data_IF_808420164511
#
_entry.id   IF_808420164511
#
_cell.length_a   1.000
_cell.length_b   1.000
_cell.length_c   1.000
_cell.angle_alpha   90.00
_cell.angle_beta   90.00
_cell.angle_gamma   90.00
#
_symmetry.space_group_name_H-M   'P 1'
#
loop_
_entity.id
_entity.type
_entity.pdbx_description
1 polymer ?
#
# COMPACT_ATOMS: atom_id res chain seq x y z
N UNK A 1 12.13 40.38 -8.66
CA UNK A 1 12.65 38.97 -8.05
C UNK A 1 12.44 37.87 -8.49
N UNK A 2 13.07 37.08 -8.22
CA UNK A 2 12.61 35.52 -9.05
C UNK A 2 12.43 35.05 -7.37
N UNK A 3 11.41 34.80 -7.66
CA UNK A 3 10.47 34.03 -6.19
C UNK A 3 10.75 32.77 -6.53
N UNK A 4 10.82 32.20 -7.79
CA UNK A 4 11.22 30.13 -7.88
C UNK A 4 12.60 29.99 -7.55
N UNK A 5 13.43 31.50 -7.98
CA UNK A 5 14.67 30.78 -7.11
C UNK A 5 15.44 30.94 -6.14
N UNK A 6 14.37 31.82 -5.45
CA UNK A 6 14.29 32.24 -4.00
C UNK A 6 13.61 30.52 -3.12
N UNK A 7 12.40 30.14 -3.61
CA UNK A 7 11.79 28.98 -3.36
C UNK A 7 12.82 28.05 -3.23
N UNK A 8 13.44 27.78 -4.63
CA UNK A 8 14.86 26.82 -4.59
C UNK A 8 15.81 26.82 -3.34
N UNK A 9 16.29 27.95 -3.28
CA UNK A 9 17.12 28.13 -2.15
C UNK A 9 17.03 28.09 -0.79
N UNK A 10 15.14 28.28 -0.57
CA UNK A 10 15.22 27.48 1.02
C UNK A 10 14.86 26.45 0.78
N UNK A 11 14.41 25.83 -0.47
CA UNK A 11 13.97 24.17 0.07
C UNK A 11 15.09 23.44 0.03
N UNK A 12 16.33 23.86 -0.72
CA UNK A 12 17.73 23.48 -0.22
C UNK A 12 18.21 23.52 0.95
N UNK A 13 18.35 24.98 1.74
CA UNK A 13 18.96 25.16 2.87
C UNK A 13 18.37 24.14 3.63
N UNK A 14 16.73 23.97 3.64
CA UNK A 14 15.78 23.50 5.01
C UNK A 14 16.45 21.78 4.81
N UNK A 15 16.88 21.43 3.28
CA UNK A 15 17.10 20.10 3.32
C UNK A 15 18.33 19.74 3.38
N UNK A 16 19.69 20.07 3.34
CA UNK A 16 20.68 20.50 3.82
C UNK A 16 21.39 20.61 5.02
N UNK A 17 20.38 21.33 5.92
CA UNK A 17 20.70 22.15 6.70
C UNK A 17 21.65 23.31 7.09
N UNK A 18 22.48 23.61 5.75
CA UNK A 18 23.59 24.28 6.00
C UNK A 18 23.55 25.34 4.55
N UNK A 19 24.18 26.37 4.49
CA UNK A 19 23.95 27.54 3.30
C UNK A 19 25.14 27.18 2.50
N UNK A 20 25.79 26.53 3.22
CA UNK A 20 27.44 26.17 2.28
C UNK A 20 27.06 24.66 1.36
N UNK A 21 26.01 24.06 1.78
CA UNK A 21 26.14 22.57 0.80
C UNK A 21 24.79 22.78 0.23
N UNK A 22 24.14 24.05 0.37
CA UNK A 22 23.04 24.02 -0.22
C UNK A 22 23.48 24.88 -1.47
N UNK A 23 24.49 26.19 -1.24
CA UNK A 23 25.34 26.94 -2.76
C UNK A 23 26.14 25.99 -3.29
N UNK A 24 26.51 24.79 -2.88
CA UNK A 24 27.64 23.62 -3.87
C UNK A 24 26.24 23.08 -5.04
N UNK A 25 25.03 22.42 -4.23
CA UNK A 25 24.11 22.12 -4.55
C UNK A 25 23.53 22.57 -5.93
N UNK A 26 23.55 24.23 -5.77
CA UNK A 26 22.92 25.43 -6.40
C UNK A 26 23.80 25.84 -7.64
N UNK A 27 25.01 25.30 -7.41
CA UNK A 27 26.26 25.49 -8.28
C UNK A 27 26.65 27.55 -8.07
N UNK A 28 26.32 27.57 -7.26
CA UNK A 28 26.88 29.41 -6.62
C UNK A 28 27.14 29.63 -5.34
N UNK A 29 27.04 30.80 -4.71
CA UNK A 29 27.77 31.36 -3.83
C UNK A 29 26.73 31.52 -2.27
N UNK A 30 27.40 31.10 -1.11
CA UNK A 30 26.82 31.32 0.03
C UNK A 30 26.17 31.97 0.38
N UNK A 31 26.84 33.53 0.03
CA UNK A 31 26.07 34.66 -0.13
C UNK A 31 24.83 34.97 -1.30
N UNK A 32 24.74 34.48 -2.11
CA UNK A 32 23.53 34.21 -2.88
C UNK A 32 22.47 33.65 -2.30
N UNK A 33 22.72 32.32 -1.94
CA UNK A 33 21.98 31.97 -1.80
C UNK A 33 21.23 32.14 0.19
N UNK A 34 21.98 32.74 0.98
CA UNK A 34 21.72 33.62 2.04
C UNK A 34 20.94 35.15 1.61
N UNK A 35 20.74 35.54 0.30
CA UNK A 35 20.48 36.54 0.10
C UNK A 35 19.08 36.26 -0.50
N UNK A 36 19.07 34.79 -1.49
CA UNK A 36 18.04 34.47 -1.79
C UNK A 36 16.71 34.13 -0.54
N UNK A 37 17.37 33.27 0.15
CA UNK A 37 16.59 32.97 1.47
C UNK A 37 15.83 34.45 2.46
N UNK A 38 16.79 35.90 2.49
CA UNK A 38 16.43 36.90 3.39
C UNK A 38 15.25 37.17 2.34
N UNK A 39 15.45 37.28 1.09
CA UNK A 39 14.70 37.93 0.15
C UNK A 39 13.18 37.79 0.14
N UNK A 40 13.23 36.35 0.62
CA UNK A 40 11.69 35.46 0.60
C UNK A 40 11.33 35.63 2.03
N UNK A 41 11.81 36.06 3.43
CA UNK A 41 11.33 35.82 4.23
C UNK A 41 10.83 37.61 3.63
N UNK A 42 11.57 38.23 3.64
CA UNK A 42 11.28 39.67 3.62
C UNK A 42 10.33 39.91 2.63
N UNK A 43 9.93 39.22 1.54
CA UNK A 43 8.42 38.95 0.92
C UNK A 43 7.58 38.64 1.53
N UNK A 44 7.57 37.16 2.12
CA UNK A 44 6.86 36.82 2.84
C UNK A 44 6.24 37.51 4.31
N UNK A 45 6.87 38.91 4.62
CA UNK A 45 7.03 39.62 5.69
C UNK A 45 6.87 38.34 7.31
N UNK A 46 7.37 37.25 7.15
CA UNK A 46 7.73 35.77 8.29
C UNK A 46 9.37 35.57 7.84
N UNK A 47 10.00 34.84 9.05
CA UNK A 47 10.61 33.97 9.40
C UNK A 47 10.66 32.31 8.71
N UNK A 48 11.07 31.99 7.73
CA UNK A 48 11.12 30.17 7.74
C UNK A 48 12.44 29.71 8.65
N UNK A 49 13.61 30.44 8.64
CA UNK A 49 15.20 29.56 9.26
C UNK A 49 14.91 30.13 10.39
N UNK A 50 15.01 29.55 11.70
CA UNK A 50 16.07 30.17 12.62
C UNK A 50 17.27 29.53 12.62
N UNK A 51 18.21 31.25 12.98
CA UNK A 51 19.50 30.74 12.36
C UNK A 51 20.13 31.03 13.76
N UNK A 52 20.94 30.03 14.51
CA UNK A 52 21.52 30.52 15.83
C UNK A 52 23.15 29.58 14.54
N UNK A 53 23.85 30.10 15.84
CA UNK A 53 25.82 29.93 15.35
C UNK A 53 26.00 27.93 15.44
N UNK A 54 25.11 27.71 15.59
CA UNK A 54 25.19 26.06 15.70
C UNK A 54 24.62 25.43 15.13
N UNK A 55 23.18 25.64 14.53
CA UNK A 55 22.42 24.92 13.78
C UNK A 55 21.52 25.96 12.68
N UNK A 56 20.51 25.11 11.60
CA UNK A 56 20.04 26.08 11.15
C UNK A 56 18.60 25.12 10.95
N UNK A 57 17.55 25.86 11.81
CA UNK A 57 16.17 25.00 12.01
C UNK A 57 15.18 25.55 11.59
N UNK A 58 14.20 25.40 10.48
CA UNK A 58 12.86 25.48 10.40
C UNK A 58 11.69 25.68 11.40
N UNK A 59 11.41 26.96 10.94
CA UNK A 59 10.04 27.82 11.92
C UNK A 59 8.70 27.19 11.53
N UNK A 60 7.59 27.22 12.62
CA UNK A 60 6.30 26.46 12.49
C UNK A 60 5.79 26.42 10.56
N UNK A 61 5.98 28.00 10.58
CA UNK A 61 5.99 28.98 9.31
C UNK A 61 6.59 28.56 7.92
N UNK A 62 7.88 27.98 8.62
CA UNK A 62 8.91 27.32 6.94
C UNK A 62 8.97 26.13 7.02
N UNK A 63 7.91 24.67 7.76
CA UNK A 63 7.92 23.91 7.44
C UNK A 63 6.74 23.65 6.81
N UNK A 64 5.87 24.73 7.00
CA UNK A 64 4.51 24.54 5.90
C UNK A 64 4.66 25.06 4.72
N UNK A 65 5.60 26.66 4.70
CA UNK A 65 5.56 26.78 3.46
C UNK A 65 6.65 26.22 2.57
N UNK A 66 7.51 24.64 3.29
CA UNK A 66 8.84 23.91 2.35
C UNK A 66 7.71 23.02 1.85
N UNK A 67 6.60 22.42 2.29
CA UNK A 67 5.95 21.82 1.48
C UNK A 67 5.30 22.60 0.58
N UNK A 68 4.51 23.79 0.15
CA UNK A 68 4.56 24.28 -0.93
C UNK A 68 5.68 24.58 -1.90
N UNK A 69 6.53 25.19 -1.53
CA UNK A 69 7.67 25.63 -2.24
C UNK A 69 7.84 24.23 -2.95
N UNK A 70 8.41 22.93 -2.07
CA UNK A 70 8.32 21.45 -2.75
C UNK A 70 7.56 21.02 -3.68
N UNK A 71 5.88 21.66 -3.66
CA UNK A 71 4.63 21.33 -4.18
C UNK A 71 5.24 22.29 -5.76
N UNK A 72 5.58 23.52 -5.58
CA UNK A 72 5.12 24.56 -6.94
C UNK A 72 6.58 24.40 -7.72
N UNK A 73 7.57 24.25 -7.23
CA UNK A 73 8.99 23.61 -7.62
C UNK A 73 8.73 22.28 -8.86
N UNK A 74 7.82 21.39 -7.98
CA UNK A 74 7.64 20.00 -8.85
C UNK A 74 6.69 20.71 -10.10
N UNK A 75 5.87 21.58 -9.61
CA UNK A 75 4.75 22.03 -11.21
C UNK A 75 5.85 22.87 -12.29
N UNK A 76 7.02 23.45 -11.99
CA UNK A 76 7.44 24.22 -13.14
C UNK A 76 8.27 23.30 -13.73
N UNK A 77 8.84 22.27 -13.10
CA UNK A 77 10.12 21.28 -13.54
C UNK A 77 8.64 20.14 -14.56
N UNK A 78 7.50 19.87 -14.02
CA UNK A 78 6.69 19.22 -14.84
C UNK A 78 6.38 20.16 -16.23
N UNK A 79 6.14 21.54 -15.93
CA UNK A 79 6.00 22.20 -17.06
C UNK A 79 7.09 22.50 -18.01
N UNK A 80 7.90 22.68 -17.68
CA UNK A 80 9.10 22.86 -18.21
C UNK A 80 9.37 21.51 -19.38
N UNK A 81 9.06 20.21 -18.63
CA UNK A 81 9.49 18.99 -19.32
C UNK A 81 8.36 18.75 -20.26
N UNK A 82 6.82 19.03 -19.83
CA UNK A 82 6.00 19.25 -21.00
C UNK A 82 6.51 19.86 -22.08
N UNK A 83 7.10 21.18 -21.81
CA UNK A 83 7.32 21.99 -22.76
C UNK A 83 8.53 21.88 -23.80
N UNK A 84 9.42 21.06 -23.55
CA UNK A 84 10.54 20.39 -23.74
C UNK A 84 10.40 19.20 -24.79
N UNK A 85 9.23 18.02 -23.93
CA UNK A 85 10.08 16.98 -24.88
C UNK A 85 8.48 16.64 -24.58
N UNK A 86 7.52 15.53 -25.72
CA UNK A 86 6.25 14.93 -25.55
C UNK A 86 6.30 13.94 -24.78
N UNK A 87 7.37 13.48 -24.30
CA UNK A 87 7.87 12.13 -24.06
C UNK A 87 8.35 11.99 -22.34
N UNK A 88 8.16 13.01 -21.37
CA UNK A 88 9.14 13.06 -20.20
C UNK A 88 9.26 11.32 -19.72
N UNK A 89 10.21 11.40 -20.16
CA UNK A 89 10.83 9.69 -19.27
C UNK A 89 10.89 9.79 -17.93
N UNK A 90 9.88 8.64 -17.28
CA UNK A 90 10.26 8.64 -15.80
C UNK A 90 10.78 8.47 -14.94
N UNK A 91 11.47 9.11 -14.58
CA UNK A 91 12.67 9.16 -13.63
C UNK A 91 12.64 9.43 -12.29
N UNK A 92 13.94 9.22 -11.36
CA UNK A 92 13.56 9.26 -9.86
C UNK A 92 13.44 8.75 -8.83
N UNK A 93 12.81 8.56 -7.52
CA UNK A 93 12.17 7.97 -6.23
C UNK A 93 11.28 7.67 -6.62
N UNK A 94 10.22 6.79 -6.85
CA UNK A 94 9.09 6.73 -6.18
C UNK A 94 8.51 5.95 -4.57
N UNK A 95 8.38 6.76 -3.91
CA UNK A 95 7.87 6.64 -2.76
C UNK A 95 6.54 5.84 -2.76
N UNK A 96 6.83 4.71 -2.24
CA UNK A 96 5.70 3.68 -2.37
C UNK A 96 5.08 3.55 -1.10
N UNK A 97 3.99 3.13 -0.59
CA UNK A 97 3.08 2.64 0.68
C UNK A 97 2.13 1.34 -0.12
N UNK A 98 2.58 0.12 0.67
CA UNK A 98 1.46 -0.70 0.78
C UNK A 98 0.87 -1.79 1.66
N UNK A 99 -0.45 -2.46 1.68
CA UNK A 99 -0.47 -3.12 2.70
C UNK A 99 0.74 -4.31 2.92
N UNK A 100 1.11 -4.96 4.03
CA UNK A 100 2.29 -5.91 3.72
C UNK A 100 2.11 -7.13 2.60
N UNK A 101 1.01 -7.71 3.03
CA UNK A 101 0.45 -8.75 2.11
C UNK A 101 0.14 -8.62 0.83
N UNK A 102 -0.09 -7.30 0.22
CA UNK A 102 0.11 -6.88 -1.39
C UNK A 102 0.91 -6.79 -1.43
N UNK A 103 2.37 -5.90 -0.84
CA UNK A 103 3.66 -5.84 -0.92
C UNK A 103 4.30 -6.91 -1.01
N UNK A 104 4.17 -7.87 -0.37
CA UNK A 104 4.89 -9.03 -0.35
C UNK A 104 4.68 -10.25 -2.12
N UNK A 105 3.03 -10.35 -2.48
CA UNK A 105 2.64 -10.93 -2.93
C UNK A 105 1.98 -10.46 -4.49
N UNK A 106 2.13 -9.33 -4.43
CA UNK A 106 1.91 -8.57 -6.04
C UNK A 106 3.30 -7.32 -6.17
N UNK A 107 3.47 -6.19 -5.15
CA UNK A 107 4.21 -5.01 -5.93
C UNK A 107 5.60 -5.04 -6.06
N UNK A 108 6.06 -6.06 -5.24
CA UNK A 108 7.63 -6.74 -5.18
C UNK A 108 8.01 -7.12 -6.91
N UNK A 109 7.11 -7.78 -7.45
CA UNK A 109 7.46 -8.29 -8.45
C UNK A 109 6.70 -7.53 -9.59
N UNK A 110 5.75 -6.58 -9.42
CA UNK A 110 5.25 -5.46 -10.08
C UNK A 110 6.56 -4.66 -10.65
N UNK A 111 7.38 -4.26 -9.20
CA UNK A 111 8.16 -3.42 -9.13
C UNK A 111 9.74 -3.95 -9.90
N UNK A 112 9.82 -5.03 -9.88
CA UNK A 112 10.83 -6.23 -10.46
C UNK A 112 10.79 -5.85 -12.05
N UNK A 113 9.53 -6.26 -12.78
CA UNK A 113 8.86 -5.79 -13.87
C UNK A 113 9.31 -4.51 -14.49
N UNK A 114 8.35 -3.96 -13.82
CA UNK A 114 8.08 -2.34 -14.03
C UNK A 114 9.92 -1.43 -14.66
N UNK A 115 10.81 -2.00 -13.61
CA UNK A 115 12.43 -1.23 -13.63
C UNK A 115 13.16 -1.98 -15.12
N UNK A 116 12.71 -2.76 -15.39
CA UNK A 116 12.65 -3.07 -16.74
C UNK A 116 12.92 -2.26 -17.95
N UNK A 117 11.62 -2.12 -17.88
CA UNK A 117 11.20 -1.00 -19.26
C UNK A 117 11.38 0.58 -18.35
N UNK A 118 11.70 0.72 -16.95
CA UNK A 118 11.81 2.70 -16.65
C UNK A 118 12.97 2.21 -15.51
N UNK A 119 14.50 2.11 -15.64
CA UNK A 119 15.26 2.02 -15.07
C UNK A 119 16.08 2.83 -14.65
N UNK A 120 15.53 4.42 -14.88
CA UNK A 120 15.50 5.64 -14.23
C UNK A 120 14.82 5.52 -12.82
N UNK A 121 13.46 4.70 -12.78
CA UNK A 121 12.62 4.87 -11.56
C UNK A 121 13.60 3.75 -10.24
N UNK A 122 13.42 4.48 -9.08
CA UNK A 122 14.16 4.02 -7.96
C UNK A 122 12.37 4.25 -7.43
N UNK A 123 12.57 2.72 -6.20
CA UNK A 123 11.44 2.98 -5.38
C UNK A 123 11.97 2.97 -3.94
N UNK A 124 11.11 3.23 -3.16
CA UNK A 124 11.33 3.12 -1.60
C UNK A 124 10.05 2.75 -1.03
N UNK A 125 10.25 1.20 -0.65
CA UNK A 125 8.61 0.57 -0.78
C UNK A 125 8.31 0.74 1.47
N UNK A 126 7.39 1.25 1.71
CA UNK A 126 7.21 0.97 2.66
C UNK A 126 5.76 -0.12 2.94
N UNK A 127 6.35 -1.02 3.68
CA UNK A 127 5.00 -2.21 3.79
C UNK A 127 4.31 -2.04 5.54
N UNK A 128 3.38 -1.55 5.82
CA UNK A 128 2.66 -1.52 6.92
C UNK A 128 1.25 -1.62 6.70
N UNK A 129 -0.06 -1.88 7.13
CA UNK A 129 -1.11 -2.74 7.82
C UNK A 129 -2.43 -1.39 8.04
N UNK A 130 -1.40 -0.16 7.57
CA UNK A 130 -2.84 0.60 8.05
C UNK A 130 -3.25 1.69 6.69
N UNK A 131 -3.70 2.69 6.65
CA UNK A 131 -3.44 3.30 5.65
C UNK A 131 -2.81 4.68 6.37
N UNK A 132 -1.82 5.19 5.38
CA UNK A 132 -1.36 6.28 5.58
C UNK A 132 -2.25 7.80 5.19
N UNK A 133 -1.28 8.64 6.27
CA UNK A 133 -1.68 9.85 4.96
C UNK A 133 -0.15 10.34 4.35
N UNK A 134 -0.98 10.15 2.66
CA UNK A 134 0.24 10.29 1.73
C UNK A 134 0.74 12.12 2.02
N UNK A 135 0.21 12.70 2.32
CA UNK A 135 0.59 14.11 2.81
C UNK A 135 1.95 14.21 3.46
N UNK A 136 1.40 13.68 4.92
CA UNK A 136 2.01 13.82 6.31
C UNK A 136 3.13 13.21 6.03
N UNK A 137 3.34 11.82 5.27
CA UNK A 137 4.20 11.13 5.21
C UNK A 137 5.32 11.21 4.15
N UNK A 138 4.60 11.81 2.77
CA UNK A 138 5.38 11.99 2.02
C UNK A 138 5.69 10.74 1.03
N UNK A 139 4.00 10.01 0.96
CA UNK A 139 4.22 8.96 -0.20
C UNK A 139 3.57 9.56 -1.31
N UNK A 140 4.18 9.18 -2.48
CA UNK A 140 3.60 9.42 -4.25
C UNK A 140 2.35 7.97 -4.03
N UNK A 141 2.87 7.14 -4.13
CA UNK A 141 1.53 6.24 -4.38
C UNK A 141 0.98 5.25 -2.90
N UNK A 142 -0.02 5.02 -2.52
CA UNK A 142 -0.43 4.08 -1.61
C UNK A 142 -1.41 2.62 -2.48
N UNK A 143 -0.97 1.89 -1.91
CA UNK A 143 -1.78 1.03 -2.40
C UNK A 143 -2.50 0.39 -1.49
N UNK A 144 -3.51 0.26 -1.19
CA UNK A 144 -4.47 -0.62 -0.06
C UNK A 144 -5.64 -1.79 -0.31
N UNK A 145 -6.35 -2.04 0.36
CA UNK A 145 -7.36 -2.75 0.49
C UNK A 145 -8.58 -1.86 0.84
N UNK A 146 -9.20 -1.82 0.76
CA UNK A 146 -11.02 -1.45 0.86
C UNK A 146 -11.95 -1.95 0.17
N UNK A 147 -13.14 -1.89 1.06
CA UNK A 147 -14.62 -2.28 0.75
C UNK A 147 -14.73 -0.47 0.36
N UNK A 148 -15.34 0.57 0.94
CA UNK A 148 -15.11 1.67 0.06
C UNK A 148 -14.33 2.18 0.63
N UNK A 149 -13.49 3.43 0.06
CA UNK A 149 -12.46 4.64 0.25
C UNK A 149 -13.27 5.89 0.66
N UNK A 150 -13.01 6.57 1.53
CA UNK A 150 -13.80 7.76 2.62
C UNK A 150 -13.61 8.79 1.26
N UNK A 151 -14.43 9.76 1.35
CA UNK A 151 -14.32 10.81 0.14
C UNK A 151 -13.39 11.78 0.64
N UNK A 152 -12.18 11.94 -0.14
CA UNK A 152 -10.77 12.72 -0.49
C UNK A 152 -10.79 13.10 -0.76
N UNK A 153 -9.71 13.93 -1.14
CA UNK A 153 -8.67 14.65 -1.87
C UNK A 153 -8.04 14.10 -2.88
N UNK A 154 -7.67 12.80 -2.60
CA UNK A 154 -7.10 11.83 -3.54
C UNK A 154 -7.35 11.41 -4.62
N UNK A 155 -6.59 11.14 -5.39
CA UNK A 155 -7.23 10.34 -6.47
C UNK A 155 -7.40 8.82 -6.51
N UNK A 156 -8.23 8.06 -6.53
CA UNK A 156 -8.39 6.61 -6.24
C UNK A 156 -8.43 5.60 -7.43
N UNK A 157 -7.73 4.89 -8.10
CA UNK A 157 -7.56 3.75 -9.28
C UNK A 157 -7.72 2.57 -8.70
N UNK A 158 -8.87 1.90 -8.85
CA UNK A 158 -9.14 0.22 -8.49
C UNK A 158 -8.35 -0.28 -9.48
N UNK A 159 -7.73 -0.96 -9.05
CA UNK A 159 -6.88 -2.26 -9.75
C UNK A 159 -7.30 -3.78 -9.35
N UNK A 160 -7.88 -3.88 -8.61
CA UNK A 160 -8.42 -5.57 -8.54
C UNK A 160 -9.76 -5.76 -7.35
N UNK A 161 -10.24 -7.07 -7.50
CA UNK A 161 -10.96 -7.50 -6.45
C UNK A 161 -10.54 -8.94 -5.79
N UNK A 162 -10.40 -8.61 -4.42
CA UNK A 162 -9.92 -9.92 -3.91
C UNK A 162 -10.89 -10.33 -2.97
N UNK A 163 -10.96 -11.48 -2.27
CA UNK A 163 -11.99 -11.06 -1.03
C UNK A 163 -10.72 -12.93 -0.07
N UNK A 164 -11.28 -13.28 0.61
CA UNK A 164 -10.90 -14.41 1.56
C UNK A 164 -11.55 -15.51 1.53
N UNK A 165 -11.03 -16.54 2.38
CA UNK A 165 -11.65 -18.22 2.43
C UNK A 165 -11.32 -18.49 3.67
N UNK A 166 -11.95 -19.44 4.46
CA UNK A 166 -11.88 -19.78 5.38
C UNK A 166 -11.25 -20.86 5.60
N UNK A 167 -9.76 -21.28 6.18
CA UNK A 167 -8.77 -22.31 5.69
C UNK A 167 -7.92 -23.24 7.44
N UNK A 168 -7.82 -24.23 7.50
CA UNK A 168 -7.24 -24.85 8.09
C UNK A 168 -6.01 -25.74 7.73
N UNK A 169 -5.45 -26.63 8.35
CA UNK A 169 -4.16 -27.69 8.17
C UNK A 169 -4.89 -29.01 8.38
N UNK A 170 -4.59 -30.04 7.81
CA UNK A 170 -5.29 -31.28 7.37
C UNK A 170 -5.05 -31.90 8.48
N UNK A 171 -4.10 -31.25 9.64
CA UNK A 171 -4.14 -32.04 10.57
C UNK A 171 -4.85 -31.51 11.85
N UNK A 172 -5.30 -30.29 11.85
CA UNK A 172 -6.62 -29.66 12.16
C UNK A 172 -7.79 -30.66 12.27
N UNK A 173 -8.19 -30.35 10.98
CA UNK A 173 -9.59 -31.05 10.24
C UNK A 173 -9.63 -32.47 10.92
N UNK A 174 -8.50 -33.16 10.84
CA UNK A 174 -8.73 -34.44 11.18
C UNK A 174 -8.83 -34.46 12.77
N UNK A 175 -8.38 -34.34 13.39
CA UNK A 175 -8.56 -34.25 14.99
C UNK A 175 -10.06 -33.27 15.40
N UNK A 176 -10.34 -32.23 14.74
CA UNK A 176 -11.53 -31.54 15.55
C UNK A 176 -12.50 -31.25 14.14
N UNK A 177 -12.92 -32.12 13.35
CA UNK A 177 -13.63 -31.94 12.19
C UNK A 177 -13.56 -31.00 11.05
N UNK A 178 -14.75 -30.63 10.59
CA UNK A 178 -14.77 -29.67 9.30
C UNK A 178 -15.96 -28.78 9.45
N UNK A 179 -15.62 -27.32 9.64
CA UNK A 179 -16.73 -26.80 9.58
C UNK A 179 -17.40 -26.51 8.14
N UNK A 180 -18.74 -26.82 7.93
CA UNK A 180 -19.57 -26.65 6.57
C UNK A 180 -20.19 -25.73 6.17
N UNK A 181 -20.38 -24.53 7.76
CA UNK A 181 -21.05 -23.29 7.44
C UNK A 181 -20.88 -22.04 8.49
N UNK A 182 -20.78 -20.98 8.41
CA UNK A 182 -20.87 -19.81 8.96
C UNK A 182 -20.86 -20.35 10.74
N UNK A 183 -21.84 -20.77 11.26
CA UNK A 183 -22.34 -21.44 12.56
C UNK A 183 -21.53 -22.40 13.06
N UNK A 184 -20.89 -22.98 12.49
CA UNK A 184 -20.26 -23.88 12.96
C UNK A 184 -18.34 -23.67 13.11
N UNK A 185 -18.15 -22.34 12.97
CA UNK A 185 -16.98 -21.83 13.28
C UNK A 185 -16.62 -21.35 14.91
N UNK A 186 -18.39 -21.78 15.28
CA UNK A 186 -18.33 -21.52 17.10
C UNK A 186 -17.66 -22.91 17.53
N UNK A 187 -17.86 -23.44 17.10
CA UNK A 187 -17.33 -25.06 17.61
C UNK A 187 -15.32 -25.00 17.54
N UNK A 188 -15.04 -24.25 16.79
CA UNK A 188 -13.76 -24.37 16.28
C UNK A 188 -12.94 -22.73 16.96
N UNK A 189 -11.12 -23.41 16.80
CA UNK A 189 -10.61 -22.59 17.33
C UNK A 189 -10.35 -21.48 16.41
N UNK A 190 -11.28 -19.95 16.33
CA UNK A 190 -10.71 -19.57 15.29
C UNK A 190 -9.71 -18.34 15.70
N UNK A 191 -8.88 -18.47 14.63
CA UNK A 191 -7.77 -17.60 14.49
C UNK A 191 -7.85 -16.26 14.05
N UNK A 192 -7.65 -14.99 14.82
CA UNK A 192 -7.94 -13.44 14.33
C UNK A 192 -7.47 -12.68 13.26
N UNK A 193 -7.16 -12.28 12.45
CA UNK A 193 -6.49 -11.55 11.59
C UNK A 193 -6.89 -9.83 11.85
N UNK A 194 -5.80 -9.22 12.31
CA UNK A 194 -6.13 -8.26 12.69
C UNK A 194 -5.78 -6.94 11.41
N UNK A 195 -7.28 -6.32 10.95
CA UNK A 195 -6.96 -5.61 9.69
C UNK A 195 -7.53 -4.28 9.96
N UNK A 196 -7.44 -2.90 9.44
CA UNK A 196 -7.75 -2.13 9.56
C UNK A 196 -9.24 -1.95 8.70
N UNK A 197 -9.51 -2.91 7.95
CA UNK A 197 -10.71 -2.93 6.83
C UNK A 197 -11.47 -4.00 7.01
N UNK A 198 -11.51 -5.09 8.16
CA UNK A 198 -12.11 -6.19 8.47
C UNK A 198 -12.48 -6.05 9.83
N UNK A 199 -13.86 -6.26 10.43
CA UNK A 199 -14.22 -6.18 11.48
C UNK A 199 -13.67 -7.34 12.33
N UNK A 200 -13.01 -7.42 13.33
CA UNK A 200 -12.18 -8.09 14.28
C UNK A 200 -13.16 -9.40 14.74
N UNK A 201 -14.03 -9.16 15.07
CA UNK A 201 -15.18 -9.88 15.75
C UNK A 201 -16.53 -10.36 14.56
N UNK A 202 -17.03 -9.58 13.83
CA UNK A 202 -17.91 -9.85 13.12
C UNK A 202 -17.28 -10.23 11.32
N UNK A 203 -17.50 -11.83 11.49
CA UNK A 203 -17.06 -11.98 10.18
C UNK A 203 -18.27 -12.59 9.44
N UNK A 204 -18.16 -11.68 8.46
CA UNK A 204 -18.99 -12.19 7.56
C UNK A 204 -18.97 -13.04 5.99
N UNK A 205 -20.16 -13.35 5.27
CA UNK A 205 -19.48 -14.39 4.41
C UNK A 205 -20.87 -14.47 3.71
N UNK A 206 -20.24 -14.38 2.65
CA UNK A 206 -21.23 -14.97 1.09
C UNK A 206 -21.17 -15.90 0.76
N UNK A 207 -22.69 -17.09 1.06
CA UNK A 207 -23.13 -18.33 0.68
C UNK A 207 -24.16 -18.85 -0.14
N UNK A 208 -24.57 -19.68 -0.40
CA UNK A 208 -25.69 -19.95 -0.77
C UNK A 208 -27.13 -19.24 -1.01
N UNK A 209 -27.26 -19.35 0.31
CA UNK A 209 -28.49 -18.81 0.85
C UNK A 209 -28.31 -17.52 0.73
N UNK A 210 -27.28 -16.55 1.04
CA UNK A 210 -27.10 -15.26 0.67
C UNK A 210 -25.56 -14.91 1.23
N UNK A 211 -25.83 -13.70 2.48
CA UNK A 211 -25.24 -13.08 3.28
C UNK A 211 -25.08 -13.89 4.72
N UNK A 212 -24.42 -14.70 5.54
CA UNK A 212 -24.60 -15.17 6.67
C UNK A 212 -23.11 -13.91 7.58
N UNK A 213 -23.46 -14.07 8.64
CA UNK A 213 -22.65 -13.37 9.90
C UNK A 213 -22.51 -14.10 11.06
N UNK A 214 -21.24 -14.38 11.66
CA UNK A 214 -20.53 -15.23 12.42
C UNK A 214 -20.10 -14.16 13.72
N UNK A 215 -20.29 -14.14 15.10
CA UNK A 215 -19.26 -13.35 16.07
C UNK A 215 -18.52 -14.23 16.88
N UNK A 216 -17.58 -14.15 16.46
CA UNK A 216 -16.12 -14.98 16.94
C UNK A 216 -16.05 -14.49 18.62
N UNK A 217 -16.07 -14.50 19.31
CA UNK A 217 -15.98 -13.86 20.78
C UNK A 217 -14.65 -13.90 21.45
N UNK A 218 -14.04 -15.44 21.02
CA UNK A 218 -12.64 -15.40 21.61
C UNK A 218 -11.82 -15.83 20.33
N UNK A 219 -10.53 -15.62 20.90
CA UNK A 219 -9.20 -16.51 19.89
C UNK A 219 -8.00 -16.81 20.12
N UNK A 220 -7.73 -17.88 20.23
CA UNK A 220 -6.20 -18.39 21.11
C UNK A 220 -5.07 -17.50 20.32
N UNK A 221 -5.55 -16.71 19.20
CA UNK A 221 -4.29 -16.26 18.50
C UNK A 221 -4.77 -14.84 17.93
N UNK A 222 -4.13 -13.77 17.62
CA UNK A 222 -4.17 -12.99 16.92
C UNK A 222 -3.25 -12.01 16.01
N UNK A 223 -3.09 -11.95 14.84
CA UNK A 223 -1.95 -11.48 14.27
C UNK A 223 -2.47 -10.42 13.19
N UNK A 224 -1.49 -9.42 13.11
CA UNK A 224 -1.73 -8.67 11.56
C UNK A 224 -1.27 -8.67 10.31
N UNK A 225 -0.77 -9.75 10.31
CA UNK A 225 0.02 -10.48 9.04
C UNK A 225 -0.83 -11.39 8.58
N UNK A 226 -1.28 -11.84 7.24
CA UNK A 226 -1.32 -12.73 6.59
C UNK A 226 -1.27 -13.92 6.27
N UNK A 227 0.10 -13.58 6.14
CA UNK A 227 1.20 -14.90 6.24
C UNK A 227 1.98 -15.50 7.83
N UNK A 228 2.30 -14.71 8.27
CA UNK A 228 2.16 -15.11 9.79
C UNK A 228 0.72 -15.90 10.04
N UNK A 229 -0.52 -15.66 9.75
CA UNK A 229 -1.70 -16.50 10.25
C UNK A 229 -1.79 -17.94 9.25
N UNK A 230 -1.19 -17.56 7.72
CA UNK A 230 -0.93 -18.92 7.30
C UNK A 230 -0.23 -19.74 8.24
N UNK A 231 0.80 -19.18 8.63
CA UNK A 231 2.19 -19.87 9.66
C UNK A 231 1.11 -20.66 10.67
N UNK A 232 0.60 -20.05 11.14
CA UNK A 232 -0.82 -20.49 12.47
C UNK A 232 -1.09 -21.57 12.13
N UNK A 233 -1.73 -21.14 10.60
CA UNK A 233 -2.74 -22.46 10.58
C UNK A 233 -1.90 -23.58 10.10
N UNK A 234 -1.14 -23.72 9.40
CA UNK A 234 -0.53 -24.88 9.01
C UNK A 234 0.33 -25.55 10.25
N UNK A 235 0.79 -24.81 11.24
CA UNK A 235 1.07 -25.35 12.52
C UNK A 235 -0.05 -25.74 13.12
N UNK A 236 -1.31 -26.00 12.78
CA UNK A 236 -2.48 -26.53 13.39
C UNK A 236 -3.11 -26.08 14.44
N UNK A 237 -3.10 -24.80 14.82
CA UNK A 237 -3.50 -23.73 15.32
C UNK A 237 -4.90 -23.81 15.45
N UNK A 238 -5.63 -23.83 14.29
CA UNK A 238 -7.25 -23.65 14.40
C UNK A 238 -7.33 -23.17 13.45
N UNK A 239 -8.46 -22.56 12.72
CA UNK A 239 -9.10 -22.37 11.36
C UNK A 239 -9.14 -20.34 11.32
N UNK A 240 -8.54 -20.01 10.24
CA UNK A 240 -8.61 -18.73 10.07
C UNK A 240 -9.48 -18.40 8.43
N UNK A 241 -9.55 -16.93 8.50
CA UNK A 241 -9.74 -16.33 7.08
C UNK A 241 -8.48 -16.17 6.50
N UNK A 242 -8.62 -16.44 5.47
CA UNK A 242 -6.72 -16.02 4.82
C UNK A 242 -7.43 -15.20 3.21
N UNK A 243 -7.08 -14.18 3.37
CA UNK A 243 -6.85 -13.82 1.33
C UNK A 243 -6.37 -14.83 0.44
N UNK A 244 -7.50 -15.04 -0.59
CA UNK A 244 -6.78 -16.04 -1.87
C UNK A 244 -5.55 -16.07 -1.93
N UNK A 245 -4.59 -14.79 -2.25
CA UNK A 245 -3.84 -14.92 -2.50
C UNK A 245 -2.18 -15.13 -2.03
N UNK A 246 -2.71 -15.24 -0.10
CA UNK A 246 -1.76 -16.24 0.52
C UNK A 246 -1.94 -17.28 0.91
N UNK A 247 -3.49 -17.97 0.80
CA UNK A 247 -3.49 -19.79 0.99
C UNK A 247 -3.28 -20.01 -0.17
N UNK A 248 -3.52 -19.49 -1.29
CA UNK A 248 -3.24 -20.45 -2.85
C UNK A 248 -2.59 -21.51 -2.93
N UNK A 249 -1.08 -21.32 -2.58
CA UNK A 249 0.02 -22.00 -2.64
C UNK A 249 -0.34 -23.06 -1.62
N UNK A 250 -0.82 -22.63 -0.14
CA UNK A 250 -0.47 -24.06 0.61
C UNK A 250 -1.76 -24.78 0.47
N UNK A 251 -3.10 -24.15 -0.36
CA UNK A 251 -3.97 -25.01 -0.86
C UNK A 251 -3.21 -26.03 -1.94
N UNK A 252 -2.43 -25.43 -2.80
CA UNK A 252 -1.51 -26.03 -4.09
C UNK A 252 -0.57 -27.18 -3.64
N UNK A 253 0.27 -27.07 -2.56
CA UNK A 253 1.09 -27.89 -1.85
C UNK A 253 0.48 -28.70 -0.64
N UNK A 254 -1.16 -28.88 -0.04
CA UNK A 254 -1.50 -29.42 0.68
C UNK A 254 -1.55 -29.07 1.97
N UNK A 255 -0.51 -27.99 2.55
CA UNK A 255 -0.60 -27.29 3.51
C UNK A 255 -1.72 -27.10 4.43
N UNK A 256 -2.12 -26.41 3.18
CA UNK A 256 -3.93 -26.02 3.67
C UNK A 256 -4.98 -26.69 2.99
N UNK A 257 -6.06 -26.83 3.86
CA UNK A 257 -7.29 -27.56 3.45
C UNK A 257 -8.14 -26.17 3.09
N UNK A 258 -9.09 -25.75 2.20
CA UNK A 258 -10.21 -24.84 2.62
C UNK A 258 -11.82 -25.37 3.29
N UNK A 259 -11.86 -24.78 4.09
CA UNK A 259 -12.98 -25.02 4.70
C UNK A 259 -14.16 -24.34 4.21
N UNK A 260 -15.09 -24.57 4.51
CA UNK A 260 -16.47 -24.03 3.56
C UNK A 260 -16.47 -23.48 2.81
N UNK A 261 -15.88 -24.26 1.68
CA UNK A 261 -16.04 -24.00 -0.04
C UNK A 261 -17.15 -23.58 -0.58
N UNK A 262 -18.37 -23.39 -0.17
CA UNK A 262 -19.52 -23.01 -0.62
C UNK A 262 -19.77 -21.67 -0.22
N UNK A 263 -18.79 -21.11 0.80
CA UNK A 263 -18.78 -19.62 1.64
C UNK A 263 -17.20 -18.86 1.15
N UNK A 264 -17.62 -17.36 0.88
CA UNK A 264 -16.55 -16.57 0.84
C UNK A 264 -16.56 -15.52 1.96
N UNK A 265 -15.47 -15.01 2.19
CA UNK A 265 -15.50 -13.41 2.94
C UNK A 265 -16.09 -12.10 1.81
N UNK A 266 -16.51 -11.10 2.71
CA UNK A 266 -16.77 -9.79 2.16
C UNK A 266 -15.48 -9.64 1.25
N UNK A 267 -15.50 -8.96 -0.56
CA UNK A 267 -14.92 -8.72 -1.27
C UNK A 267 -14.05 -7.44 -1.08
N UNK A 268 -13.50 -6.86 -1.01
CA UNK A 268 -12.30 -5.84 -1.57
C UNK A 268 -11.70 -5.99 -2.27
N UNK A 269 -11.95 -4.18 -2.39
CA UNK A 269 -11.22 -4.03 -4.03
C UNK A 269 -9.98 -3.08 -3.60
N UNK A 270 -9.14 -3.35 -4.05
CA UNK A 270 -7.89 -3.00 -4.19
C UNK A 270 -7.41 -1.72 -4.81
N UNK A 271 -7.03 -0.82 -4.39
CA UNK A 271 -6.54 0.55 -4.86
C UNK A 271 -5.50 0.93 -4.73
N UNK A 272 -4.98 1.87 -5.86
CA UNK A 272 -3.90 2.61 -5.82
C UNK A 272 -4.66 4.22 -5.56
N UNK A 273 -4.08 4.85 -4.54
CA UNK A 273 -4.41 5.97 -3.89
C UNK A 273 -2.90 6.93 -4.17
N UNK A 274 -3.11 7.97 -4.39
CA UNK A 274 -2.03 9.05 -5.02
C UNK A 274 -2.79 10.92 -5.16
N UNK A 275 -2.17 11.75 -4.71
CA UNK A 275 -2.27 13.32 -4.60
C UNK A 275 -2.51 13.42 -6.17
N UNK A 276 -4.31 14.46 -5.54
CA UNK A 276 -5.13 14.49 -6.63
C UNK A 276 -4.00 16.28 -7.25
N UNK A 277 -3.20 15.60 -8.26
CA UNK A 277 -2.42 16.81 -8.94
C UNK A 277 -3.30 17.03 -10.04
N UNK A 278 -3.04 18.71 -10.85
CA UNK A 278 -3.46 18.70 -12.16
C UNK A 278 -2.68 18.23 -13.17
N UNK A 279 -1.12 18.02 -12.75
CA UNK A 279 0.21 17.49 -13.17
C UNK A 279 0.45 16.49 -12.65
N UNK A 280 0.18 15.06 -12.69
CA UNK A 280 0.57 14.25 -12.44
C UNK A 280 2.26 13.62 -12.86
N UNK A 281 3.14 13.62 -11.70
CA UNK A 281 4.44 13.40 -11.86
C UNK A 281 4.22 11.92 -13.07
N UNK A 282 5.38 12.12 -14.00
CA UNK A 282 5.45 10.62 -14.93
C UNK A 282 5.80 9.78 -14.53
N UNK A 283 6.49 9.64 -13.43
CA UNK A 283 6.62 8.16 -12.33
C UNK A 283 5.86 7.92 -11.76
N UNK A 284 4.91 8.43 -11.06
CA UNK A 284 3.48 8.08 -10.71
C UNK A 284 2.68 7.86 -11.76
N UNK A 285 2.14 8.30 -12.73
CA UNK A 285 1.34 7.92 -13.94
C UNK A 285 1.92 6.75 -14.45
N UNK A 286 2.86 6.71 -14.95
CA UNK A 286 3.16 5.55 -15.90
C UNK A 286 3.48 4.27 -14.62
N UNK A 287 3.71 4.81 -13.29
CA UNK A 287 3.95 3.44 -12.20
C UNK A 287 2.45 2.83 -11.90
N UNK A 288 1.03 4.10 -12.08
CA UNK A 288 -0.33 3.29 -11.47
C UNK A 288 -1.08 3.04 -12.84
N UNK A 289 -0.52 3.12 -14.10
CA UNK A 289 -0.96 2.44 -15.54
C UNK A 289 -0.09 1.16 -15.29
N UNK A 290 0.69 0.97 -15.44
CA UNK A 290 1.67 -0.44 -15.14
C UNK A 290 0.42 -1.56 -14.22
N UNK A 291 0.48 -0.81 -13.38
CA UNK A 291 -0.59 -1.35 -11.94
C UNK A 291 -1.78 -2.01 -12.30
N UNK A 292 -2.40 -0.70 -12.75
CA UNK A 292 -3.66 -1.07 -13.35
C UNK A 292 -3.58 -2.29 -14.70
N UNK A 293 -2.55 -2.28 -15.45
CA UNK A 293 -2.56 -3.21 -16.67
C UNK A 293 -2.47 -4.94 -16.36
N UNK A 294 -1.39 -4.75 -15.38
CA UNK A 294 -1.02 -5.78 -14.53
C UNK A 294 -1.61 -6.80 -13.31
N UNK A 295 -1.73 -5.88 -12.76
CA UNK A 295 -2.26 -6.67 -11.09
C UNK A 295 -3.69 -7.22 -11.56
N UNK A 296 -4.95 -6.86 -12.15
CA UNK A 296 -6.28 -7.30 -12.55
C UNK A 296 -6.33 -8.57 -12.89
N UNK A 297 -5.14 -8.89 -14.08
CA UNK A 297 -4.71 -10.14 -14.43
C UNK A 297 -4.51 -11.41 -13.31
N UNK A 298 -3.19 -10.62 -12.93
CA UNK A 298 -3.08 -11.79 -11.71
C UNK A 298 -3.96 -12.02 -10.57
N UNK A 299 -4.26 -11.16 -10.04
CA UNK A 299 -5.70 -11.52 -9.05
C UNK A 299 -7.26 -12.34 -9.78
N UNK A 300 -7.42 -12.32 -10.92
CA UNK A 300 -8.07 -12.64 -11.63
C UNK A 300 -7.52 -14.49 -11.96
N UNK A 301 -5.89 -14.51 -11.67
CA UNK A 301 -5.57 -15.75 -12.23
C UNK A 301 -5.70 -16.90 -11.02
N UNK A 302 -5.17 -15.98 -9.67
CA UNK A 302 -5.66 -16.78 -8.60
C UNK A 302 -6.88 -16.92 -7.75
N UNK A 303 -8.23 -16.17 -8.64
CA UNK A 303 -9.17 -16.69 -8.34
C UNK A 303 -9.78 -17.82 -9.24
N UNK A 304 -9.54 -18.02 -10.14
CA UNK A 304 -9.89 -18.99 -11.20
C UNK A 304 -9.06 -20.38 -10.82
N UNK A 305 -7.60 -20.09 -10.79
CA UNK A 305 -6.69 -21.13 -10.23
C UNK A 305 -7.51 -21.89 -8.81
N UNK A 306 -8.27 -21.16 -7.93
CA UNK A 306 -9.21 -21.64 -6.61
C UNK A 306 -10.15 -22.57 -7.44
N UNK A 307 -11.17 -21.86 -8.26
CA UNK A 307 -12.55 -22.30 -8.47
C UNK A 307 -12.23 -23.56 -9.80
N UNK A 308 -10.95 -23.62 -9.93
CA UNK A 308 -10.48 -25.04 -10.84
C UNK A 308 -9.92 -26.30 -10.12
N UNK A 309 -9.32 -25.67 -8.69
CA UNK A 309 -9.39 -26.86 -7.66
C UNK A 309 -10.59 -27.24 -7.15
N UNK A 310 -11.21 -26.14 -7.11
CA UNK A 310 -12.51 -26.46 -6.67
C UNK A 310 -13.26 -27.58 -7.37
N UNK A 311 -13.48 -27.60 -8.82
CA UNK A 311 -14.11 -28.39 -9.55
C UNK A 311 -13.58 -29.41 -9.58
N UNK A 312 -11.96 -29.85 -9.42
CA UNK A 312 -11.07 -30.90 -9.62
C UNK A 312 -11.13 -31.96 -8.37
N UNK A 313 -11.72 -31.29 -7.02
CA UNK A 313 -11.85 -32.53 -5.76
C UNK A 313 -10.17 -32.33 -5.32
N UNK A 314 -9.20 -31.89 -6.01
CA UNK A 314 -7.93 -31.92 -5.91
C UNK A 314 -7.63 -31.22 -4.88
N UNK A 315 -8.56 -30.01 -4.09
CA UNK A 315 -8.39 -29.53 -3.03
C UNK A 315 -8.69 -30.30 -1.64
N UNK A 316 -8.05 -31.28 -0.80
CA UNK A 316 -8.20 -32.00 0.25
C UNK A 316 -10.02 -31.69 0.87
N UNK A 317 -10.67 -31.93 0.03
CA UNK A 317 -12.16 -32.11 0.48
C UNK A 317 -11.82 -33.48 1.03
N UNK A 318 -11.51 -33.99 2.64
CA UNK A 318 -11.16 -35.29 3.35
C UNK A 318 -12.70 -35.37 2.90
N UNK A 319 -12.18 -36.69 1.83
CA UNK A 319 -13.64 -37.12 2.18
C UNK A 319 -13.26 -38.47 3.25
N UNK A 320 -14.04 -37.94 4.15
CA UNK A 320 -14.02 -38.46 5.27
C UNK A 320 -14.93 -40.29 5.07
N UNK A 321 -14.08 -41.37 4.57
CA UNK A 321 -14.44 -42.46 4.53
C UNK A 321 -15.55 -42.56 6.01
N UNK A 322 -16.21 -43.14 5.58
CA UNK A 322 -17.56 -43.90 6.67
C UNK A 322 -17.42 -44.81 6.96
#
# INVERSE_FOLDING_TARGET
MDTLQNMRAFSYVAEAGSFTAAAVQLDTTTANVSRAVSNLEAHLQTRLLNRTTRRIALTEAGKRYLLRCEQILAYVEEAEAEASDAHARPAGQLKVHTMTGIGQHFVIDAIARYRKTHPDVTFDLTMANRVPDLLDEGYDVSIVLASELPDSGFVSQRLGITYSIVCASPAYVKANGCAHKPSDLLNHACLRLVSPVIPLEKWTFDGPDGQEMVTINSSPFLVNSADAMKTAITSGMGVGVLPVYAAIEGLRNGTLVRVMPNYRSQELNLYAIYPSRQYLDAKIKTWVEYLRGSLPEILAAHQAELAAYELSGSLGVVRLAN
#
